data_IF_557960131423
#
_entry.id   IF_557960131423
#
_cell.length_a   1.000
_cell.length_b   1.000
_cell.length_c   1.000
_cell.angle_alpha   90.00
_cell.angle_beta   90.00
_cell.angle_gamma   90.00
#
_symmetry.space_group_name_H-M   'P 1'
#
loop_
_entity.id
_entity.type
_entity.pdbx_description
1 polymer ?
#
# COMPACT_ATOMS: atom_id res chain seq x y z
N UNK A 1 -9.95 13.96 8.28
CA UNK A 1 -10.57 13.18 8.14
C UNK A 1 -9.54 11.57 7.64
N UNK A 2 -9.94 10.57 8.57
CA UNK A 2 -8.33 9.65 8.41
C UNK A 2 -8.79 8.51 6.91
N UNK A 3 -7.99 8.60 6.06
CA UNK A 3 -7.72 7.65 4.76
C UNK A 3 -7.78 6.43 5.35
N UNK A 4 -9.31 5.64 5.41
CA UNK A 4 -9.35 4.67 5.42
C UNK A 4 -8.93 4.46 4.04
N UNK A 5 -7.37 3.42 3.95
CA UNK A 5 -7.00 3.05 2.57
C UNK A 5 -7.69 1.81 2.51
N UNK A 6 -8.67 1.25 1.58
CA UNK A 6 -9.27 -0.12 0.98
C UNK A 6 -8.32 -0.99 1.24
N UNK A 7 -8.56 -2.43 1.81
CA UNK A 7 -7.82 -2.99 2.09
C UNK A 7 -7.61 -4.30 1.00
N UNK A 8 -5.91 -4.40 1.29
CA UNK A 8 -5.17 -5.05 0.03
C UNK A 8 -6.05 -6.49 -0.79
N UNK A 9 -6.78 -7.16 -0.31
CA UNK A 9 -7.19 -7.90 -0.78
C UNK A 9 -8.71 -7.16 -1.91
N UNK A 10 -9.34 -6.27 -1.72
CA UNK A 10 -10.20 -5.33 -2.43
C UNK A 10 -9.52 -4.53 -3.30
N UNK A 11 -8.23 -4.20 -3.55
CA UNK A 11 -7.78 -3.52 -4.19
C UNK A 11 -7.29 -4.94 -5.56
N UNK A 12 -7.04 -6.44 -4.60
CA UNK A 12 -6.33 -7.32 -5.82
C UNK A 12 -7.57 -7.87 -6.72
N UNK A 13 -8.99 -7.95 -5.72
CA UNK A 13 -9.79 -8.31 -6.75
C UNK A 13 -10.61 -7.42 -7.80
N UNK A 14 -10.52 -6.36 -7.19
CA UNK A 14 -10.77 -4.88 -8.60
C UNK A 14 -10.08 -5.01 -9.52
N UNK A 15 -8.69 -5.38 -9.65
CA UNK A 15 -7.47 -6.00 -10.84
C UNK A 15 -7.99 -6.67 -11.35
N UNK A 16 -7.69 -7.98 -10.63
CA UNK A 16 -8.62 -9.46 -11.31
C UNK A 16 -10.15 -8.78 -12.42
N UNK A 17 -10.82 -8.57 -11.73
CA UNK A 17 -12.17 -7.94 -12.84
C UNK A 17 -11.57 -7.19 -13.91
N UNK A 18 -10.78 -5.81 -13.41
CA UNK A 18 -10.70 -5.21 -14.95
C UNK A 18 -10.22 -5.98 -16.08
N UNK A 19 -9.06 -6.92 -15.64
CA UNK A 19 -8.16 -7.83 -16.55
C UNK A 19 -9.26 -8.64 -17.31
N UNK A 20 -10.47 -9.41 -16.38
CA UNK A 20 -10.84 -10.29 -16.93
C UNK A 20 -11.99 -9.28 -18.18
N UNK A 21 -12.15 -8.18 -17.88
CA UNK A 21 -13.01 -7.65 -18.89
C UNK A 21 -12.32 -6.97 -20.03
N UNK A 22 -11.03 -6.81 -19.54
CA UNK A 22 -9.92 -6.43 -20.77
C UNK A 22 -9.71 -7.63 -22.06
N UNK A 23 -9.94 -8.89 -21.06
CA UNK A 23 -9.40 -9.95 -21.77
C UNK A 23 -10.77 -10.39 -22.63
N UNK A 24 -11.93 -9.93 -22.16
CA UNK A 24 -13.13 -10.13 -22.55
C UNK A 24 -13.24 -9.56 -23.98
N UNK A 25 -12.97 -7.93 -24.41
CA UNK A 25 -13.18 -6.72 -25.00
C UNK A 25 -11.69 -7.65 -26.15
N UNK A 26 -10.96 -7.94 -25.49
CA UNK A 26 -9.63 -8.37 -26.74
C UNK A 26 -10.01 -9.61 -27.60
N UNK A 27 -11.31 -9.97 -26.94
CA UNK A 27 -11.26 -11.07 -28.25
C UNK A 27 -12.15 -10.72 -29.70
N UNK A 28 -12.56 -9.37 -29.71
CA UNK A 28 -13.13 -8.87 -30.84
C UNK A 28 -12.81 -7.66 -31.28
N UNK A 29 -12.59 -8.32 -32.09
CA UNK A 29 -11.56 -7.35 -33.68
C UNK A 29 -13.02 -6.23 -34.26
N UNK A 30 -13.75 -6.08 -33.34
CA UNK A 30 -14.51 -5.37 -34.21
C UNK A 30 -15.00 -3.43 -33.28
N UNK A 31 -15.28 -2.82 -33.52
CA UNK A 31 -15.41 -1.48 -33.06
C UNK A 31 -16.68 -1.95 -32.22
N UNK A 32 -16.68 -1.76 -30.87
CA UNK A 32 -18.16 -1.44 -30.12
C UNK A 32 -18.86 0.16 -30.25
N UNK A 33 -20.14 -0.52 -30.91
CA UNK A 33 -21.30 0.87 -31.12
C UNK A 33 -20.91 1.38 -29.52
N UNK A 34 -20.94 1.99 -28.69
CA UNK A 34 -20.85 2.66 -27.34
C UNK A 34 -22.14 2.97 -27.70
N UNK A 35 -23.11 2.45 -26.91
CA UNK A 35 -24.41 3.48 -26.66
C UNK A 35 -24.56 2.41 -25.05
N UNK A 36 -24.10 3.29 -23.86
CA UNK A 36 -23.85 2.77 -22.57
C UNK A 36 -23.64 4.16 -21.61
N UNK A 37 -24.69 4.47 -20.89
CA UNK A 37 -24.78 5.59 -19.96
C UNK A 37 -23.65 5.58 -18.80
N UNK A 38 -22.26 6.24 -18.83
CA UNK A 38 -21.63 6.46 -17.57
C UNK A 38 -21.71 6.60 -16.35
N UNK A 39 -21.97 6.15 -15.38
CA UNK A 39 -21.83 7.06 -13.94
C UNK A 39 -20.97 7.60 -13.77
N UNK A 40 -20.85 9.33 -13.48
CA UNK A 40 -20.29 10.40 -13.48
C UNK A 40 -19.19 9.92 -12.15
N UNK A 41 -17.76 10.00 -12.19
CA UNK A 41 -17.12 9.73 -11.06
C UNK A 41 -17.22 11.26 -10.58
N UNK A 42 -16.91 11.19 -8.81
CA UNK A 42 -16.71 12.51 -8.09
C UNK A 42 -15.89 13.45 -9.11
N UNK A 43 -16.01 14.32 -9.31
CA UNK A 43 -14.43 14.97 -9.72
C UNK A 43 -14.94 17.04 -9.88
N UNK A 44 -15.01 17.56 -9.50
CA UNK A 44 -14.50 18.96 -9.18
C UNK A 44 -15.28 20.11 -10.47
N UNK A 45 -16.75 20.44 -9.72
CA UNK A 45 -17.99 21.42 -9.76
C UNK A 45 -16.81 22.81 -10.34
N UNK A 46 -16.59 22.97 -11.76
CA UNK A 46 -16.29 24.53 -12.51
C UNK A 46 -17.92 25.13 -12.32
N UNK A 47 -17.90 26.56 -11.70
CA UNK A 47 -19.03 27.17 -11.56
C UNK A 47 -20.39 27.15 -12.41
N UNK A 48 -20.51 25.90 -13.65
CA UNK A 48 -21.38 25.98 -14.30
C UNK A 48 -21.68 24.80 -14.71
N UNK A 49 -21.50 23.63 -13.76
CA UNK A 49 -23.18 22.48 -13.64
C UNK A 49 -22.61 21.88 -15.04
N UNK A 50 -21.37 21.79 -15.75
CA UNK A 50 -21.34 20.62 -16.74
C UNK A 50 -20.38 19.62 -16.75
N UNK A 51 -20.90 18.54 -17.00
CA UNK A 51 -19.85 17.54 -16.99
C UNK A 51 -18.73 17.37 -17.85
N UNK A 52 -18.07 17.93 -17.41
CA UNK A 52 -16.96 18.38 -18.44
C UNK A 52 -16.76 16.76 -19.42
N UNK A 53 -17.34 16.19 -20.48
CA UNK A 53 -16.69 15.53 -20.78
C UNK A 53 -15.75 16.07 -21.80
N UNK A 54 -14.43 15.59 -21.85
CA UNK A 54 -13.61 15.63 -23.01
C UNK A 54 -13.62 14.96 -24.18
N UNK A 55 -14.33 16.03 -24.93
CA UNK A 55 -14.41 15.13 -26.29
C UNK A 55 -12.61 14.92 -26.82
N UNK A 56 -12.77 13.88 -27.10
CA UNK A 56 -11.62 12.90 -27.84
C UNK A 56 -11.78 13.28 -29.42
N UNK A 57 -12.18 14.29 -29.95
CA UNK A 57 -12.24 14.31 -31.36
C UNK A 57 -10.92 15.10 -31.49
N UNK A 58 -10.05 14.62 -32.38
CA UNK A 58 -8.22 15.82 -32.40
C UNK A 58 -8.61 16.91 -32.88
N UNK A 59 -9.52 17.33 -33.15
CA UNK A 59 -9.79 19.27 -33.11
C UNK A 59 -10.14 19.03 -31.56
N UNK A 60 -10.38 18.79 -30.43
CA UNK A 60 -10.63 18.99 -29.11
C UNK A 60 -9.58 18.56 -28.67
N UNK A 61 -8.74 17.74 -28.49
CA UNK A 61 -7.45 17.26 -28.42
C UNK A 61 -6.34 18.20 -28.54
N UNK A 62 -6.49 18.79 -29.91
CA UNK A 62 -5.11 19.88 -29.80
C UNK A 62 -5.24 21.09 -28.56
N UNK A 63 -6.08 21.33 -28.25
CA UNK A 63 -6.53 22.33 -26.96
C UNK A 63 -6.31 22.09 -25.86
N UNK A 64 -6.01 20.28 -25.69
CA UNK A 64 -6.05 20.39 -24.05
C UNK A 64 -4.45 19.52 -24.25
N UNK A 65 -4.04 18.90 -25.42
CA UNK A 65 -2.52 18.14 -25.45
C UNK A 65 -1.18 18.76 -25.34
N UNK A 66 -0.30 18.50 -24.78
CA UNK A 66 0.90 19.41 -24.65
C UNK A 66 1.64 18.71 -26.20
N UNK A 67 2.29 19.81 -26.96
CA UNK A 67 3.53 18.87 -28.20
C UNK A 67 3.48 17.85 -28.16
N UNK A 68 3.39 17.03 -28.90
CA UNK A 68 3.52 16.08 -29.04
C UNK A 68 5.99 15.81 -29.07
N UNK A 69 6.09 16.72 -28.99
CA UNK A 69 7.64 16.78 -29.14
C UNK A 69 8.22 16.93 -27.52
N UNK A 70 7.08 17.95 -27.13
CA UNK A 70 7.86 17.64 -25.30
C UNK A 70 7.28 16.47 -24.62
N UNK A 71 6.34 15.60 -24.81
CA UNK A 71 5.68 14.01 -24.87
C UNK A 71 7.03 13.13 -24.72
N UNK A 72 7.37 13.11 -26.28
CA UNK A 72 8.49 12.17 -26.45
C UNK A 72 9.61 12.25 -25.23
N UNK A 73 10.65 14.16 -25.53
CA UNK A 73 11.29 14.35 -24.42
C UNK A 73 10.72 13.78 -23.17
N UNK A 74 9.69 13.86 -22.55
CA UNK A 74 9.21 13.46 -21.52
C UNK A 74 9.40 11.84 -21.17
N UNK A 75 9.11 11.62 -21.95
CA UNK A 75 8.89 9.81 -22.07
C UNK A 75 10.74 9.56 -22.31
N UNK A 76 11.12 9.89 -22.96
CA UNK A 76 12.93 9.83 -23.31
C UNK A 76 13.41 9.98 -21.82
N UNK A 77 13.27 10.77 -20.92
CA UNK A 77 14.06 11.22 -19.68
C UNK A 77 13.24 9.77 -18.87
N UNK A 78 11.83 9.83 -18.79
CA UNK A 78 11.14 9.34 -17.83
C UNK A 78 11.61 7.63 -17.95
N UNK A 79 11.84 7.41 -19.17
CA UNK A 79 12.03 6.10 -19.24
C UNK A 79 10.15 5.14 -19.69
N UNK A 80 10.13 3.76 -19.82
CA UNK A 80 9.41 2.78 -20.48
C UNK A 80 8.34 2.74 -19.30
N UNK A 81 6.96 2.42 -19.16
CA UNK A 81 6.59 1.84 -18.13
C UNK A 81 6.81 0.42 -18.09
N UNK A 82 7.80 0.00 -18.22
CA UNK A 82 7.80 -1.50 -17.47
C UNK A 82 9.42 -0.98 -16.94
N UNK A 83 10.05 -0.56 -17.30
CA UNK A 83 11.46 0.05 -16.32
C UNK A 83 10.69 0.76 -15.20
N UNK A 84 10.04 1.61 -14.83
CA UNK A 84 9.43 2.20 -13.99
C UNK A 84 8.52 0.81 -13.00
N UNK A 85 7.57 -0.07 -13.26
CA UNK A 85 7.23 -1.23 -13.08
C UNK A 85 8.27 -1.95 -12.11
N UNK A 86 9.42 -2.54 -12.92
CA UNK A 86 11.08 -2.99 -12.35
C UNK A 86 11.55 -2.48 -11.16
N UNK A 87 11.52 -0.89 -10.85
CA UNK A 87 12.30 -0.61 -9.74
C UNK A 87 10.68 -0.32 -8.90
N UNK A 88 9.61 -0.71 -9.01
CA UNK A 88 8.80 -0.59 -7.89
C UNK A 88 8.69 -1.59 -7.58
N UNK A 89 9.00 -2.84 -8.09
CA UNK A 89 9.36 -4.21 -7.49
C UNK A 89 10.59 -4.68 -7.10
N UNK A 90 11.93 -3.82 -6.99
CA UNK A 90 12.74 -3.93 -6.46
C UNK A 90 12.24 -3.05 -5.02
N UNK A 91 11.91 -1.85 -5.08
CA UNK A 91 11.25 -0.62 -3.96
C UNK A 91 10.60 -2.12 -2.67
N UNK A 92 9.79 -2.87 -3.57
CA UNK A 92 8.40 -3.35 -2.48
C UNK A 92 9.25 -4.51 -1.85
N UNK A 93 10.44 -5.24 -2.75
CA UNK A 93 11.30 -6.06 -2.60
C UNK A 93 11.39 -5.80 -1.21
N UNK A 94 12.60 -4.92 -1.07
CA UNK A 94 13.03 -4.22 -0.03
C UNK A 94 12.50 -4.00 1.18
N UNK A 95 10.96 -3.29 0.82
CA UNK A 95 10.23 -3.38 2.00
C UNK A 95 9.77 -4.63 2.95
N UNK A 96 9.53 -5.27 1.97
CA UNK A 96 9.22 -6.84 2.46
C UNK A 96 10.60 -7.32 3.24
N UNK A 97 11.52 -7.37 2.85
CA UNK A 97 12.42 -8.16 3.47
C UNK A 97 13.19 -6.82 4.74
N UNK A 98 12.60 -5.48 4.89
CA UNK A 98 12.94 -5.07 6.01
C UNK A 98 11.85 -5.00 7.08
N UNK A 99 11.01 -5.25 6.29
CA UNK A 99 9.87 -5.35 7.26
C UNK A 99 9.88 -6.76 8.11
N UNK A 100 10.08 -7.89 7.74
CA UNK A 100 10.75 -8.90 7.97
C UNK A 100 12.43 -8.89 8.68
N UNK A 101 12.69 -8.55 8.51
CA UNK A 101 13.88 -8.04 10.02
C UNK A 101 13.43 -6.93 11.39
N UNK A 102 12.55 -5.99 11.00
CA UNK A 102 11.97 -5.38 11.99
C UNK A 102 10.97 -6.25 13.11
N UNK A 103 10.60 -7.21 12.30
CA UNK A 103 9.79 -8.24 12.99
C UNK A 103 9.74 -9.38 14.15
N UNK A 104 11.31 -9.85 13.24
CA UNK A 104 11.85 -10.89 13.97
C UNK A 104 13.11 -10.01 15.51
N UNK A 105 13.21 -8.74 15.17
CA UNK A 105 13.85 -8.11 16.19
C UNK A 105 12.98 -7.59 17.55
N UNK A 106 11.66 -7.52 17.22
CA UNK A 106 10.42 -7.26 18.03
C UNK A 106 10.19 -8.37 18.54
N UNK A 107 10.01 -9.68 18.00
CA UNK A 107 9.73 -11.14 18.43
C UNK A 107 11.03 -11.48 19.43
N UNK A 108 12.33 -11.21 19.29
CA UNK A 108 13.21 -11.55 19.97
C UNK A 108 13.82 -10.10 21.57
N UNK A 109 13.21 -9.53 21.02
CA UNK A 109 13.03 -8.40 21.76
C UNK A 109 12.26 -8.71 23.72
N UNK A 110 10.76 -9.10 23.18
CA UNK A 110 10.04 -10.13 24.00
C UNK A 110 10.11 -11.04 24.93
N UNK A 111 10.96 -12.13 24.07
CA UNK A 111 11.58 -13.54 24.76
C UNK A 111 12.42 -12.76 25.83
N UNK A 112 13.32 -11.99 25.36
CA UNK A 112 14.33 -12.02 26.91
C UNK A 112 13.85 -10.86 28.36
N UNK A 113 12.60 -10.74 28.51
CA UNK A 113 12.39 -9.95 29.20
C UNK A 113 11.56 -10.96 30.53
N UNK A 114 11.39 -12.24 30.57
CA UNK A 114 11.06 -12.98 31.16
C UNK A 114 12.52 -13.43 31.93
N UNK A 115 12.58 -12.98 33.18
CA UNK A 115 13.10 -13.91 34.79
C UNK A 115 13.63 -12.37 35.43
N UNK A 116 12.67 -11.62 36.57
CA UNK A 116 12.97 -10.79 37.06
C UNK A 116 12.61 -11.67 38.14
N UNK A 117 13.20 -11.73 39.27
CA UNK A 117 12.85 -12.31 40.41
C UNK A 117 12.38 -11.66 41.26
N UNK A 118 10.78 -11.68 40.78
CA UNK A 118 9.81 -9.99 41.78
C UNK A 118 9.92 -10.46 43.28
N UNK A 119 9.11 -9.87 44.31
CA UNK A 119 8.99 -9.14 45.55
C UNK A 119 8.20 -10.60 46.14
N UNK A 120 8.26 -11.83 45.05
CA UNK A 120 8.15 -13.16 46.07
C UNK A 120 9.62 -13.45 46.87
N UNK A 121 10.69 -13.20 45.88
CA UNK A 121 11.89 -13.46 46.35
C UNK A 121 12.50 -12.52 47.53
N UNK A 122 11.79 -11.74 47.30
CA UNK A 122 11.99 -10.54 48.84
C UNK A 122 11.54 -10.90 50.04
N UNK A 123 9.75 -11.24 50.19
CA UNK A 123 8.67 -11.78 50.73
C UNK A 123 9.66 -13.52 51.27
N UNK A 124 10.59 -13.96 50.26
CA UNK A 124 11.20 -15.47 50.97
C UNK A 124 12.47 -15.09 51.87
N UNK A 125 12.53 -14.42 51.57
CA UNK A 125 13.86 -14.16 52.74
C UNK A 125 13.73 -13.58 53.82
N UNK A 126 12.62 -12.68 53.83
CA UNK A 126 11.84 -11.77 54.90
C UNK A 126 11.11 -13.08 56.41
N UNK A 127 10.47 -14.00 55.33
CA UNK A 127 9.59 -15.03 56.35
C UNK A 127 11.19 -16.58 56.75
N UNK A 128 11.73 -16.76 55.75
CA UNK A 128 12.70 -17.40 56.36
C UNK A 128 13.91 -17.17 56.65
N UNK A 129 13.67 -16.07 58.09
CA UNK A 129 14.53 -15.35 58.78
C UNK A 129 15.50 -15.42 59.50
N UNK A 130 16.34 -15.13 60.17
CA UNK A 130 17.76 -15.81 60.63
C UNK A 130 17.46 -16.73 62.18
N UNK A 131 17.35 -18.01 61.31
CA UNK A 131 17.46 -18.54 62.73
C UNK A 131 19.48 -19.00 62.90
N UNK A 132 20.01 -17.76 63.45
CA UNK A 132 20.88 -17.92 63.79
C UNK A 132 21.22 -17.14 65.54
N UNK A 133 20.61 -18.79 66.74
CA UNK A 133 20.31 -18.09 67.89
C UNK A 133 21.82 -19.30 68.27
N UNK A 134 22.90 -19.26 67.80
CA UNK A 134 24.00 -19.62 68.52
C UNK A 134 24.04 -19.06 69.98
N UNK A 135 23.11 -20.11 71.35
CA UNK A 135 23.65 -19.92 72.32
C UNK A 135 24.60 -21.24 72.71
N UNK A 136 26.10 -20.95 72.99
CA UNK A 136 27.04 -21.51 73.57
C UNK A 136 28.08 -20.42 73.78
N UNK A 137 28.57 -20.60 75.23
CA UNK A 137 28.46 -21.09 76.54
C UNK A 137 29.09 -20.22 77.24
#
# INVERSE_FOLDING_TARGET
MAITEEPIISRLDRLDNMMRELAELGGCNRPPKCSSPSTPSSGTLTREGKVSFVDLSPESLEKHCRPISYVMMETEVKGTLVERLDHLEERVLKLEGGLEADKHREEVGTEKRKHKKGLKGLVEKIVKGNKKHRDME
#
